data_IF_943332170244
#
_entry.id   IF_943332170244
#
_cell.length_a   1.000
_cell.length_b   1.000
_cell.length_c   1.000
_cell.angle_alpha   90.00
_cell.angle_beta   90.00
_cell.angle_gamma   90.00
#
_symmetry.space_group_name_H-M   'P 1'
#
loop_
_entity.id
_entity.type
_entity.pdbx_description
1 polymer ?
#
# COMPACT_ATOMS: atom_id res chain seq x y z
N UNK A 1 -20.30 -3.78 -16.39
CA UNK A 1 -19.94 -3.58 -14.54
C UNK A 1 -20.04 -5.01 -13.77
N UNK A 2 -18.83 -5.96 -13.66
CA UNK A 2 -19.06 -7.46 -13.02
C UNK A 2 -19.87 -7.60 -11.65
N UNK A 3 -19.55 -6.53 -11.16
CA UNK A 3 -20.50 -6.48 -10.08
C UNK A 3 -21.69 -6.43 -10.20
N UNK A 4 -22.28 -5.68 -11.60
CA UNK A 4 -23.63 -5.66 -11.38
C UNK A 4 -24.27 -6.85 -12.24
N UNK A 5 -23.82 -7.53 -12.86
CA UNK A 5 -23.94 -8.80 -13.68
C UNK A 5 -23.74 -9.96 -12.73
N UNK A 6 -22.74 -10.40 -11.80
CA UNK A 6 -22.92 -11.21 -10.69
C UNK A 6 -23.84 -11.29 -9.56
N UNK A 7 -24.21 -10.16 -8.58
CA UNK A 7 -24.87 -9.61 -7.72
C UNK A 7 -26.02 -8.18 -8.20
N UNK A 8 -26.92 -8.46 -9.16
CA UNK A 8 -27.64 -7.04 -9.25
C UNK A 8 -28.09 -6.62 -8.21
N UNK A 9 -28.59 -7.67 -7.40
CA UNK A 9 -29.50 -7.34 -5.65
C UNK A 9 -28.52 -6.71 -4.78
N UNK A 10 -27.63 -6.61 -4.96
CA UNK A 10 -26.59 -6.24 -3.83
C UNK A 10 -26.54 -7.01 -2.58
N UNK A 11 -27.04 -8.08 -2.75
CA UNK A 11 -27.19 -9.09 -1.68
C UNK A 11 -26.08 -9.86 -1.18
N UNK A 12 -25.40 -10.39 -2.38
CA UNK A 12 -24.07 -11.51 -2.29
C UNK A 12 -22.69 -11.06 -1.72
N UNK A 13 -22.54 -9.81 -2.50
CA UNK A 13 -21.37 -9.52 -2.42
C UNK A 13 -20.91 -7.47 -1.47
N UNK A 14 -20.31 -7.83 -0.35
CA UNK A 14 -20.51 -6.57 0.67
C UNK A 14 -18.34 -5.98 0.04
N UNK A 15 -17.97 -6.85 -0.52
CA UNK A 15 -16.39 -6.13 -0.91
C UNK A 15 -16.21 -6.70 -1.66
N UNK A 16 -14.89 -5.99 -2.09
CA UNK A 16 -13.98 -6.37 -3.60
C UNK A 16 -12.84 -6.89 -2.88
N UNK A 17 -12.31 -8.00 -3.16
CA UNK A 17 -10.95 -7.94 -3.31
C UNK A 17 -10.01 -8.40 -3.82
N UNK A 18 -8.73 -7.60 -4.34
CA UNK A 18 -7.76 -7.78 -5.06
C UNK A 18 -6.89 -8.41 -4.95
N UNK A 19 -5.89 -9.19 -5.29
CA UNK A 19 -4.93 -10.27 -4.60
C UNK A 19 -3.86 -10.17 -6.13
N UNK A 20 -3.36 -9.22 -5.71
CA UNK A 20 -2.29 -9.40 -7.28
C UNK A 20 -1.01 -10.13 -7.22
N UNK A 21 -0.97 -11.13 -8.23
CA UNK A 21 -0.03 -12.36 -8.08
C UNK A 21 1.60 -12.01 -8.77
N UNK A 22 1.60 -10.49 -8.53
CA UNK A 22 3.18 -10.40 -8.41
C UNK A 22 3.49 -10.15 -6.96
N UNK A 23 2.75 -10.06 -6.42
CA UNK A 23 2.48 -10.46 -4.35
C UNK A 23 2.49 -11.45 -3.96
N UNK A 24 3.83 -12.56 -4.44
CA UNK A 24 3.71 -13.67 -4.02
C UNK A 24 3.90 -14.29 -2.61
N UNK A 25 4.40 -13.49 -1.78
CA UNK A 25 4.82 -13.71 -0.57
C UNK A 25 3.66 -13.71 0.40
N UNK A 26 2.52 -13.08 0.13
CA UNK A 26 1.46 -12.96 1.05
C UNK A 26 0.83 -14.48 1.83
N UNK A 27 0.58 -14.08 2.76
CA UNK A 27 -0.04 -15.36 3.57
C UNK A 27 -1.74 -14.80 4.03
N UNK A 28 -2.24 -16.26 4.41
CA UNK A 28 -3.38 -16.23 4.53
C UNK A 28 -4.25 -15.37 5.70
N UNK A 29 -2.97 -15.56 6.89
CA UNK A 29 -3.19 -14.69 7.78
C UNK A 29 -3.32 -13.02 7.18
N UNK A 30 -2.93 -12.63 6.40
CA UNK A 30 -2.49 -11.27 5.52
C UNK A 30 -3.86 -10.96 5.24
N UNK A 31 -4.51 -11.52 4.67
CA UNK A 31 -5.82 -12.13 4.11
C UNK A 31 -6.98 -11.44 5.02
N UNK A 32 -7.19 -12.91 6.18
CA UNK A 32 -8.13 -12.68 7.02
C UNK A 32 -8.21 -11.40 7.91
N UNK A 33 -7.00 -10.87 7.77
CA UNK A 33 -6.92 -9.88 8.95
C UNK A 33 -7.65 -8.30 8.04
N UNK A 34 -7.34 -8.50 6.81
CA UNK A 34 -8.44 -7.34 6.03
C UNK A 34 -9.50 -7.56 5.93
N UNK A 35 -10.06 -8.79 6.17
CA UNK A 35 -11.48 -9.22 6.28
C UNK A 35 -12.36 -8.90 7.54
N UNK A 36 -11.22 -9.38 8.52
CA UNK A 36 -11.65 -9.06 9.68
C UNK A 36 -12.01 -7.09 10.20
N UNK A 37 -11.13 -6.64 9.46
CA UNK A 37 -11.08 -4.99 9.45
C UNK A 37 -11.91 -4.61 8.86
N UNK A 38 -12.05 -4.88 7.44
CA UNK A 38 -13.44 -4.24 6.68
C UNK A 38 -14.82 -4.76 7.37
N UNK A 39 -15.04 -6.18 8.00
CA UNK A 39 -16.27 -6.02 8.31
C UNK A 39 -16.52 -5.08 9.77
N UNK A 40 -15.73 -4.98 10.49
CA UNK A 40 -15.93 -3.66 11.41
C UNK A 40 -16.64 -2.57 10.88
N UNK A 41 -16.85 -2.14 9.51
CA UNK A 41 -17.69 -1.31 9.07
C UNK A 41 -16.76 -0.26 9.68
N UNK A 42 -15.25 0.25 10.05
CA UNK A 42 -14.84 1.38 10.09
C UNK A 42 -14.28 1.46 8.82
N UNK A 43 -14.40 0.89 8.15
CA UNK A 43 -13.36 1.23 7.01
C UNK A 43 -13.84 1.22 5.50
N UNK A 44 -13.37 2.06 4.47
CA UNK A 44 -14.33 1.91 3.40
C UNK A 44 -13.22 0.96 2.62
N UNK A 45 -11.97 1.07 2.36
CA UNK A 45 -11.10 0.49 2.06
C UNK A 45 -10.20 -0.25 3.32
N UNK A 46 -9.23 -1.23 2.93
CA UNK A 46 -8.04 -1.68 3.42
C UNK A 46 -6.91 -2.03 2.10
N UNK A 47 -6.17 -1.70 2.86
CA UNK A 47 -4.67 -2.15 2.08
C UNK A 47 -3.56 -2.47 2.50
N UNK A 48 -2.57 -3.50 2.00
CA UNK A 48 -1.81 -3.74 2.78
C UNK A 48 -0.05 -3.02 2.77
N UNK A 49 0.41 -3.10 3.24
CA UNK A 49 1.68 -2.10 3.47
C UNK A 49 2.76 -2.41 4.55
N UNK A 50 3.62 -1.92 4.36
CA UNK A 50 5.03 -2.15 4.68
C UNK A 50 5.95 -0.97 5.50
N UNK A 51 6.82 -1.07 6.60
CA UNK A 51 7.14 0.43 6.70
C UNK A 51 8.38 0.12 6.77
N UNK A 52 8.68 1.69 6.06
CA UNK A 52 9.56 2.45 5.42
C UNK A 52 10.84 2.70 6.43
N UNK A 53 11.90 2.36 6.75
CA UNK A 53 13.07 2.35 8.40
C UNK A 53 14.37 3.55 7.23
N UNK A 54 14.20 3.14 6.13
CA UNK A 54 15.69 3.72 5.43
C UNK A 54 15.31 5.01 4.25
N UNK A 55 13.87 5.02 4.39
CA UNK A 55 13.16 6.16 3.10
C UNK A 55 12.04 7.03 4.02
N UNK A 56 12.82 8.27 3.74
CA UNK A 56 11.51 9.06 4.35
C UNK A 56 11.05 10.38 3.44
N UNK A 57 10.44 10.48 3.21
CA UNK A 57 9.55 11.94 1.97
C UNK A 57 10.66 13.24 2.00
N UNK A 58 10.97 13.51 3.68
CA UNK A 58 11.33 14.54 3.59
C UNK A 58 12.86 14.66 3.33
N UNK A 59 13.38 13.34 2.96
CA UNK A 59 14.50 13.36 2.07
C UNK A 59 14.24 13.09 0.89
N UNK A 60 13.34 13.18 0.07
CA UNK A 60 13.52 12.97 -1.45
C UNK A 60 13.30 13.93 -2.07
N UNK A 61 13.91 14.47 -3.25
CA UNK A 61 13.88 15.20 -4.14
C UNK A 61 13.68 15.11 -5.61
N UNK A 62 12.88 15.85 -6.55
CA UNK A 62 12.58 16.03 -8.19
C UNK A 62 14.31 17.09 -8.65
N UNK A 63 14.74 16.71 -9.39
CA UNK A 63 15.90 17.59 -9.96
C UNK A 63 15.11 17.87 -11.53
N UNK A 64 15.33 19.37 -11.19
CA UNK A 64 14.56 19.85 -12.14
C UNK A 64 16.27 20.53 -13.10
N UNK A 65 16.27 20.99 -14.07
CA UNK A 65 17.60 21.88 -15.07
C UNK A 65 17.21 23.16 -15.10
N UNK A 66 17.78 24.20 -14.64
CA UNK A 66 18.08 25.84 -14.29
C UNK A 66 19.26 25.92 -14.84
N UNK A 67 19.06 27.08 -16.11
CA UNK A 67 19.73 27.75 -17.11
C UNK A 67 20.92 26.56 -17.17
N UNK A 68 20.33 25.58 -17.40
CA UNK A 68 21.31 23.88 -17.69
C UNK A 68 22.19 23.52 -16.63
N UNK A 69 21.82 23.69 -15.10
CA UNK A 69 22.64 23.43 -13.69
C UNK A 69 21.15 22.10 -13.10
N UNK A 70 21.60 21.22 -12.73
CA UNK A 70 20.45 20.34 -12.07
C UNK A 70 20.33 21.18 -10.40
N UNK A 71 19.07 21.45 -10.24
CA UNK A 71 18.54 22.07 -9.81
C UNK A 71 17.70 20.76 -8.30
N UNK A 72 17.69 20.96 -7.39
CA UNK A 72 16.77 19.88 -6.18
C UNK A 72 16.04 20.51 -5.68
N UNK A 73 14.33 19.84 -5.71
CA UNK A 73 13.58 20.45 -5.00
C UNK A 73 12.89 19.36 -4.07
N UNK A 74 12.50 19.58 -3.18
CA UNK A 74 12.31 18.68 -2.66
C UNK A 74 10.62 18.02 -2.89
N UNK A 75 10.48 17.16 -2.89
CA UNK A 75 8.95 16.89 -3.11
C UNK A 75 8.12 16.91 -1.53
N UNK A 76 8.41 17.48 -0.92
CA UNK A 76 7.26 18.25 0.52
C UNK A 76 7.57 19.69 0.24
N UNK A 77 6.77 20.53 0.44
CA UNK A 77 6.79 21.92 1.02
C UNK A 77 7.34 21.91 2.78
N UNK A 78 8.01 23.23 2.45
CA UNK A 78 8.69 23.34 3.83
C UNK A 78 7.73 23.84 4.88
N UNK A 79 6.36 23.56 4.89
CA UNK A 79 5.18 23.73 5.45
C UNK A 79 4.87 22.80 6.30
N UNK A 80 5.10 21.36 5.03
CA UNK A 80 4.78 19.93 5.49
C UNK A 80 5.31 19.43 6.88
N UNK A 81 4.31 18.94 7.63
CA UNK A 81 4.10 18.92 8.64
C UNK A 81 5.62 17.29 9.17
N UNK A 82 5.48 16.45 8.24
CA UNK A 82 7.01 15.56 8.09
C UNK A 82 8.15 16.32 7.73
N UNK A 83 8.13 17.44 6.75
CA UNK A 83 9.28 18.38 6.64
C UNK A 83 10.10 19.24 7.80
N UNK A 84 9.10 19.12 8.76
CA UNK A 84 9.39 20.17 10.17
C UNK A 84 9.80 19.01 10.94
N UNK A 85 9.50 18.21 11.29
CA UNK A 85 9.79 16.95 12.08
C UNK A 85 10.80 16.18 11.34
N UNK A 86 11.87 16.89 10.78
CA UNK A 86 12.64 15.75 10.21
C UNK A 86 13.85 15.85 10.48
N UNK A 87 14.10 16.92 12.16
CA UNK A 87 15.82 17.18 12.45
C UNK A 87 15.97 16.16 13.63
N UNK A 88 14.57 15.43 14.10
CA UNK A 88 15.14 14.47 15.45
C UNK A 88 14.67 13.05 14.90
N UNK A 89 15.23 12.10 14.41
CA UNK A 89 15.55 10.95 14.47
C UNK A 89 13.96 10.39 15.12
N UNK A 90 14.34 10.34 16.48
CA UNK A 90 13.31 9.88 17.37
C UNK A 90 11.88 10.40 17.20
N UNK A 91 11.63 11.59 16.68
CA UNK A 91 10.60 12.42 16.73
C UNK A 91 9.83 12.11 15.36
N UNK A 92 10.46 11.22 14.52
CA UNK A 92 9.71 11.14 12.86
C UNK A 92 8.59 10.40 12.88
N UNK A 93 7.48 10.26 12.16
CA UNK A 93 6.19 9.56 12.12
C UNK A 93 6.62 8.45 11.32
N UNK A 94 5.95 7.22 11.56
CA UNK A 94 6.78 5.79 10.61
C UNK A 94 5.77 6.56 9.45
N UNK A 95 6.19 5.50 8.49
CA UNK A 95 5.87 6.17 7.08
C UNK A 95 5.54 4.41 6.87
N UNK A 96 4.48 4.32 6.24
CA UNK A 96 4.35 3.10 4.94
C UNK A 96 4.23 3.23 3.62
N UNK A 97 4.43 2.15 3.22
CA UNK A 97 4.56 1.92 1.31
C UNK A 97 3.73 1.04 1.09
N UNK A 98 2.33 0.94 0.75
CA UNK A 98 1.44 0.08 -0.07
C UNK A 98 2.59 -0.85 -1.27
N UNK A 99 2.43 -2.25 -0.72
CA UNK A 99 2.91 -3.08 -1.34
C UNK A 99 2.01 -4.28 -2.87
N UNK A 100 0.99 -3.24 -2.87
CA UNK A 100 0.17 -4.25 -3.78
C UNK A 100 -0.41 -5.40 -3.45
N UNK A 101 0.19 -6.25 -2.36
CA UNK A 101 -0.39 -7.52 -1.95
C UNK A 101 -1.94 -7.80 -1.67
N UNK A 102 -2.42 -6.64 -1.11
CA UNK A 102 -3.71 -6.54 -0.54
C UNK A 102 -4.78 -5.30 -1.04
N UNK A 103 -5.53 -4.99 -1.79
CA UNK A 103 -7.09 -4.20 -2.31
C UNK A 103 -7.91 -5.04 -1.52
N UNK A 104 -8.36 -4.41 -0.35
CA UNK A 104 -9.95 -4.56 -0.18
C UNK A 104 -10.89 -3.57 -0.22
N UNK A 105 -12.05 -3.35 -0.84
CA UNK A 105 -12.75 -1.85 -0.74
C UNK A 105 -14.08 -2.41 -0.62
N UNK A 106 -15.03 -1.57 0.13
CA UNK A 106 -16.62 -2.30 0.42
C UNK A 106 -17.08 -1.52 -0.84
N UNK A 107 -18.28 -2.34 -1.57
CA UNK A 107 -18.84 -2.46 -2.56
C UNK A 107 -19.46 -1.07 -2.61
N UNK A 108 -20.05 -0.35 -1.64
CA UNK A 108 -20.68 1.08 -1.37
C UNK A 108 -19.53 2.14 -2.06
N UNK A 109 -18.12 1.74 -1.05
CA UNK A 109 -17.29 3.07 -1.52
C UNK A 109 -17.00 2.84 -3.34
N UNK A 110 -16.58 1.35 -3.78
CA UNK A 110 -16.24 1.18 -4.99
C UNK A 110 -17.56 1.66 -6.10
N UNK A 111 -18.40 1.59 -5.47
CA UNK A 111 -19.97 1.94 -6.63
C UNK A 111 -19.71 3.53 -6.87
N UNK A 112 -19.50 4.04 -5.90
CA UNK A 112 -19.28 5.82 -5.54
C UNK A 112 -18.19 6.14 -6.44
N UNK A 113 -17.30 5.57 -6.08
CA UNK A 113 -15.73 6.50 -6.92
C UNK A 113 -14.75 6.05 -7.70
N UNK A 114 -15.52 4.31 -8.05
CA UNK A 114 -14.62 3.29 -9.22
C UNK A 114 -13.48 3.06 -8.44
N UNK A 115 -13.22 3.73 -7.02
CA UNK A 115 -11.89 3.30 -6.52
C UNK A 115 -11.71 2.34 -5.61
N UNK A 116 -10.60 1.74 -6.03
CA UNK A 116 -10.32 0.26 -5.13
C UNK A 116 -9.76 0.58 -3.50
N UNK A 117 -8.84 1.73 -3.39
CA UNK A 117 -8.80 2.47 -2.10
C UNK A 117 -9.23 3.76 -2.19
N UNK A 118 -9.29 4.45 -0.88
CA UNK A 118 -9.78 5.53 -0.60
C UNK A 118 -10.86 5.87 0.74
N UNK A 119 -11.45 6.78 1.08
CA UNK A 119 -12.35 7.04 2.09
C UNK A 119 -11.35 6.86 3.64
N UNK A 120 -12.14 6.23 4.19
CA UNK A 120 -11.55 5.94 5.55
C UNK A 120 -10.39 4.36 5.27
N UNK A 121 -9.38 4.56 5.07
CA UNK A 121 -8.45 3.55 4.79
C UNK A 121 -7.96 2.56 6.02
N UNK A 122 -8.26 1.26 6.32
CA UNK A 122 -7.35 0.53 7.04
C UNK A 122 -5.79 -0.19 6.17
N UNK A 123 -4.86 -0.24 7.09
CA UNK A 123 -4.01 -0.80 6.45
C UNK A 123 -3.29 -2.23 7.47
N UNK A 124 -3.30 -3.39 6.75
CA UNK A 124 -2.53 -4.53 6.91
C UNK A 124 -1.11 -4.18 6.87
N UNK A 125 -0.63 -4.60 8.36
CA UNK A 125 0.93 -4.21 7.96
C UNK A 125 1.71 -5.39 7.96
N UNK A 126 2.31 -5.73 6.78
CA UNK A 126 3.41 -6.93 5.81
C UNK A 126 4.90 -6.56 6.44
N UNK A 127 5.43 -7.72 6.44
CA UNK A 127 6.99 -7.52 6.94
C UNK A 127 7.89 -7.03 5.66
N UNK A 128 8.87 -6.31 5.86
CA UNK A 128 9.52 -5.79 4.33
C UNK A 128 9.82 -6.93 3.42
N UNK A 129 10.46 -8.47 4.50
CA UNK A 129 10.60 -9.39 3.62
C UNK A 129 9.58 -9.70 2.74
N UNK A 130 8.53 -9.86 3.00
CA UNK A 130 7.35 -10.26 2.43
C UNK A 130 6.75 -9.06 1.64
N UNK A 131 6.75 -7.75 1.26
CA UNK A 131 6.02 -6.94 0.38
C UNK A 131 7.16 -6.77 -0.58
N UNK A 132 7.64 -8.18 -1.38
CA UNK A 132 8.45 -8.08 -2.28
C UNK A 132 7.36 -7.91 -4.18
N UNK A 133 7.44 -7.55 -4.16
CA UNK A 133 6.44 -7.15 -5.94
C UNK A 133 7.40 -7.64 -7.31
N UNK A 134 6.74 -8.89 -7.57
CA UNK A 134 8.23 -9.58 -8.54
C UNK A 134 7.40 -9.14 -9.61
N UNK A 135 7.88 -7.84 -10.29
CA UNK A 135 8.20 -6.83 -11.69
C UNK A 135 9.41 -7.58 -12.50
N UNK A 136 10.57 -8.02 -11.58
CA UNK A 136 11.65 -7.85 -12.39
C UNK A 136 12.30 -9.55 -12.36
N UNK A 137 12.93 -10.13 -12.65
CA UNK A 137 14.18 -11.44 -12.60
C UNK A 137 14.43 -11.33 -11.12
N UNK A 138 15.44 -10.18 -10.99
CA UNK A 138 15.77 -10.06 -9.71
C UNK A 138 15.09 -10.26 -8.26
N UNK A 139 13.80 -9.55 -8.30
CA UNK A 139 12.75 -9.63 -6.99
C UNK A 139 12.01 -11.17 -7.36
N UNK A 140 11.91 -11.68 -8.32
CA UNK A 140 11.71 -13.43 -8.51
C UNK A 140 12.55 -14.13 -7.86
N UNK A 141 14.14 -13.83 -7.96
CA UNK A 141 14.70 -14.66 -7.21
C UNK A 141 15.14 -13.99 -5.72
N UNK A 142 15.19 -13.12 -5.21
CA UNK A 142 14.95 -12.74 -3.81
C UNK A 142 13.60 -13.34 -3.44
N UNK A 143 12.48 -13.30 -3.60
CA UNK A 143 11.11 -14.30 -3.37
C UNK A 143 11.82 -15.79 -3.30
N UNK A 144 12.25 -16.11 -4.08
CA UNK A 144 12.69 -17.65 -4.24
C UNK A 144 13.79 -18.11 -3.00
N UNK A 145 14.48 -17.03 -2.23
CA UNK A 145 15.67 -16.90 -1.54
C UNK A 145 14.84 -16.98 -0.09
N UNK A 146 13.80 -16.07 -0.45
CA UNK A 146 13.29 -16.00 0.96
C UNK A 146 12.00 -17.11 1.38
N UNK A 147 11.69 -17.98 0.79
CA UNK A 147 10.91 -18.98 0.72
C UNK A 147 11.59 -20.20 1.20
N UNK A 148 13.02 -20.23 0.43
CA UNK A 148 14.11 -21.42 0.96
C UNK A 148 14.38 -21.19 2.37
N UNK A 149 14.41 -19.75 2.71
CA UNK A 149 14.50 -19.66 4.24
C UNK A 149 13.67 -19.93 5.36
N UNK A 150 12.45 -20.09 4.75
CA UNK A 150 11.40 -19.79 5.87
C UNK A 150 10.58 -21.14 5.52
N UNK A 151 10.61 -21.94 4.60
CA UNK A 151 10.22 -23.35 4.35
C UNK A 151 11.13 -24.73 5.23
#
# INVERSE_FOLDING_TARGET
NILQHLDPDKKIYGAICILQVTSALRKNEDILESIKMISTKKYDSVISCFELTNIHPAKQYTINEVEGFPVAESILTESHPLQQKHANRHQRSKIYQRNGAIFLVTRDHFTKTGLMWGGCIGIVQMPFERSIDIDTKDELDQARQYLKQNL
#
